data_IF_953545541642
#
_entry.id   IF_953545541642
#
_cell.length_a   1.000
_cell.length_b   1.000
_cell.length_c   1.000
_cell.angle_alpha   90.00
_cell.angle_beta   90.00
_cell.angle_gamma   90.00
#
_symmetry.space_group_name_H-M   'P 1'
#
loop_
_entity.id
_entity.type
_entity.pdbx_description
1 polymer ?
#
# COMPACT_ATOMS: atom_id res chain seq x y z
N UNK A 1 12.95 -1.88 -25.27
CA UNK A 1 14.08 -1.79 -24.44
C UNK A 1 14.24 -0.59 -24.05
N UNK A 2 14.11 -0.07 -22.26
CA UNK A 2 14.06 1.22 -21.88
C UNK A 2 15.38 1.09 -20.79
N UNK A 3 16.54 1.99 -21.46
CA UNK A 3 17.93 2.53 -20.53
C UNK A 3 17.30 3.20 -19.35
N UNK A 4 17.84 2.95 -17.91
CA UNK A 4 17.53 3.60 -16.99
C UNK A 4 19.17 4.64 -16.63
N UNK A 5 19.15 5.97 -16.73
CA UNK A 5 20.45 6.24 -16.20
C UNK A 5 20.75 5.70 -15.14
N UNK A 6 21.93 5.64 -14.66
CA UNK A 6 22.56 4.92 -13.63
C UNK A 6 22.28 6.06 -12.37
N UNK A 7 22.40 7.34 -12.51
CA UNK A 7 22.04 8.40 -11.71
C UNK A 7 20.29 8.49 -10.84
N UNK A 8 19.78 7.92 -11.67
CA UNK A 8 18.20 7.74 -11.42
C UNK A 8 17.55 6.29 -10.98
N UNK A 9 18.37 5.68 -10.83
CA UNK A 9 17.95 4.29 -10.65
C UNK A 9 17.58 4.17 -9.14
N UNK A 10 16.95 4.75 -8.37
CA UNK A 10 16.52 4.88 -6.98
C UNK A 10 15.01 4.47 -7.08
N UNK A 11 14.75 2.81 -6.40
CA UNK A 11 13.29 2.70 -6.61
C UNK A 11 11.96 3.74 -7.00
N UNK A 12 12.24 4.81 -5.93
CA UNK A 12 11.35 5.78 -5.19
C UNK A 12 11.41 6.99 -6.63
N UNK A 13 12.03 6.73 -7.55
CA UNK A 13 12.26 7.87 -8.62
C UNK A 13 11.79 6.87 -9.80
N UNK A 14 11.91 5.63 -9.94
CA UNK A 14 11.09 4.85 -10.99
C UNK A 14 9.82 4.54 -11.02
N UNK A 15 9.36 4.15 -9.27
CA UNK A 15 7.95 4.25 -9.57
C UNK A 15 7.01 5.31 -10.29
N UNK A 16 7.13 6.83 -9.86
CA UNK A 16 6.67 7.86 -10.47
C UNK A 16 6.32 7.51 -11.91
N UNK A 17 7.61 7.37 -12.61
CA UNK A 17 8.44 7.05 -13.94
C UNK A 17 6.98 5.70 -14.74
N UNK A 18 6.58 4.72 -13.69
CA UNK A 18 5.84 3.72 -13.88
C UNK A 18 4.45 3.99 -13.89
N UNK A 19 4.42 4.94 -13.07
CA UNK A 19 2.75 5.30 -12.74
C UNK A 19 2.30 5.90 -13.60
N UNK A 20 3.55 7.29 -14.17
CA UNK A 20 2.75 8.23 -15.33
C UNK A 20 3.37 7.74 -16.60
N UNK A 21 3.91 6.85 -17.22
CA UNK A 21 4.81 6.62 -18.34
C UNK A 21 5.23 7.93 -18.94
N UNK A 22 5.73 8.72 -17.89
CA UNK A 22 6.94 9.97 -17.72
C UNK A 22 8.49 9.59 -17.32
N UNK A 23 9.38 9.83 -18.17
CA UNK A 23 10.57 9.97 -17.38
C UNK A 23 11.22 10.98 -16.57
N UNK A 24 12.25 10.66 -15.50
CA UNK A 24 12.61 11.20 -14.02
C UNK A 24 12.48 13.32 -14.82
N UNK A 25 13.14 13.07 -15.82
CA UNK A 25 12.95 14.49 -16.31
C UNK A 25 11.87 15.09 -16.67
N UNK A 26 10.69 14.66 -16.86
CA UNK A 26 9.46 15.39 -16.69
C UNK A 26 8.61 15.17 -15.58
N UNK A 27 8.66 13.92 -14.80
CA UNK A 27 7.90 14.40 -13.90
C UNK A 27 8.50 14.73 -12.27
N UNK A 28 9.87 14.91 -12.65
CA UNK A 28 10.93 15.80 -11.64
C UNK A 28 10.38 15.16 -9.71
N UNK A 29 10.09 13.68 -9.93
CA UNK A 29 9.89 13.79 -8.25
C UNK A 29 11.22 12.74 -8.09
N UNK A 30 11.87 13.39 -7.15
CA UNK A 30 12.91 12.38 -6.58
C UNK A 30 12.75 11.59 -5.15
N UNK A 31 11.83 12.25 -4.82
CA UNK A 31 11.75 11.48 -3.03
C UNK A 31 10.49 10.75 -2.49
N UNK A 32 10.70 9.83 -1.85
CA UNK A 32 9.96 9.49 -1.28
C UNK A 32 8.54 9.78 -0.62
N UNK A 33 7.44 9.92 -1.21
CA UNK A 33 6.21 10.88 -0.82
C UNK A 33 6.09 11.89 -1.76
N UNK A 34 6.86 12.52 -2.67
CA UNK A 34 7.14 13.60 -3.18
C UNK A 34 5.79 13.68 -4.37
N UNK A 35 5.62 12.43 -4.70
CA UNK A 35 4.57 12.37 -5.65
C UNK A 35 3.19 12.92 -5.30
N UNK A 36 2.69 13.05 -4.18
CA UNK A 36 1.58 13.26 -3.60
C UNK A 36 0.91 14.91 -3.83
N UNK A 37 2.14 15.80 -4.10
CA UNK A 37 2.25 16.86 -4.49
C UNK A 37 2.25 17.04 -6.51
N UNK A 38 2.49 15.96 -6.74
CA UNK A 38 2.43 16.22 -8.18
C UNK A 38 1.44 16.12 -8.96
N UNK A 39 0.84 17.20 -9.93
CA UNK A 39 -0.41 17.17 -11.02
C UNK A 39 -0.24 16.31 -11.86
N UNK A 40 1.04 15.65 -12.23
CA UNK A 40 0.87 14.47 -12.96
C UNK A 40 0.09 13.80 -12.95
N UNK A 41 -1.28 12.76 -13.79
CA UNK A 41 -1.97 11.85 -13.90
C UNK A 41 -1.22 10.30 -14.21
N UNK A 42 -1.22 9.76 -13.36
CA UNK A 42 -1.34 8.18 -13.28
C UNK A 42 -2.03 7.19 -13.58
N UNK A 43 -1.67 5.93 -14.14
CA UNK A 43 -2.26 5.02 -14.92
C UNK A 43 -3.60 4.74 -14.18
N UNK A 44 -3.88 4.92 -12.87
CA UNK A 44 -4.84 4.53 -12.19
C UNK A 44 -5.73 5.58 -12.45
N UNK A 45 -6.04 6.56 -12.48
CA UNK A 45 -6.67 7.77 -13.03
C UNK A 45 -7.22 7.73 -14.28
N UNK A 46 -6.47 7.21 -15.21
CA UNK A 46 -6.61 6.91 -16.92
C UNK A 46 -7.52 5.44 -16.71
N UNK A 47 -7.16 4.05 -15.89
CA UNK A 47 -8.00 3.79 -16.05
C UNK A 47 -9.43 4.06 -15.31
N UNK A 48 -9.72 4.68 -14.56
CA UNK A 48 -10.88 5.11 -13.73
C UNK A 48 -11.57 5.91 -14.60
N UNK A 49 -11.09 7.02 -15.23
CA UNK A 49 -11.62 7.82 -16.51
C UNK A 49 -12.19 6.69 -17.62
N UNK A 50 -11.72 5.64 -17.96
CA UNK A 50 -12.12 4.54 -18.78
C UNK A 50 -12.77 3.98 -18.23
N UNK A 51 -13.65 4.18 -17.17
CA UNK A 51 -15.11 3.82 -16.62
C UNK A 51 -14.91 2.51 -15.73
N UNK A 52 -13.29 2.04 -15.37
CA UNK A 52 -13.06 0.58 -15.19
C UNK A 52 -12.92 1.11 -13.46
N UNK A 53 -13.01 0.02 -12.86
CA UNK A 53 -13.24 0.07 -10.89
C UNK A 53 -11.39 -0.26 -10.69
N UNK A 54 -10.92 0.80 -9.66
CA UNK A 54 -9.22 0.44 -9.55
C UNK A 54 -9.34 -0.41 -8.04
N UNK A 55 -8.36 -1.25 -7.66
CA UNK A 55 -8.26 -1.53 -6.25
C UNK A 55 -6.52 -1.60 -6.30
N UNK A 56 -5.87 -0.80 -5.24
CA UNK A 56 -4.78 -0.75 -4.69
C UNK A 56 -4.59 -1.02 -3.52
N UNK A 57 -2.95 -2.05 -3.33
CA UNK A 57 -2.72 -2.27 -1.70
C UNK A 57 -1.35 -1.81 -1.80
N UNK A 58 -1.05 -1.06 -1.26
CA UNK A 58 0.64 -0.36 -1.06
C UNK A 58 1.50 0.08 -2.26
N UNK A 59 0.26 0.96 -3.30
CA UNK A 59 1.12 1.37 -4.61
C UNK A 59 2.36 2.30 -3.92
N UNK A 60 3.78 1.75 -4.66
CA UNK A 60 4.84 2.52 -3.78
C UNK A 60 4.30 4.02 -4.69
N UNK A 61 4.96 4.64 -3.16
CA UNK A 61 4.92 6.36 -4.24
C UNK A 61 4.26 6.53 -5.18
N UNK A 62 2.88 6.19 -4.88
CA UNK A 62 1.74 6.86 -5.50
C UNK A 62 0.79 7.34 -5.04
N UNK A 63 0.03 8.56 -5.54
CA UNK A 63 -1.10 9.11 -4.92
C UNK A 63 -2.35 8.88 -5.34
N UNK A 64 -3.27 8.49 -4.63
CA UNK A 64 -4.65 8.64 -4.39
C UNK A 64 -5.10 10.02 -5.06
N UNK A 65 -5.61 9.66 -6.25
CA UNK A 65 -6.70 10.95 -7.05
C UNK A 65 -7.59 10.14 -7.61
N UNK A 66 -8.01 9.14 -7.31
CA UNK A 66 -9.08 8.23 -7.45
C UNK A 66 -10.23 8.88 -6.64
N UNK A 67 -11.46 9.25 -7.65
CA UNK A 67 -12.51 9.62 -7.23
C UNK A 67 -13.89 8.56 -6.43
N UNK A 68 -13.20 7.57 -7.06
CA UNK A 68 -14.44 5.87 -6.66
C UNK A 68 -13.39 5.10 -6.84
N UNK A 69 -12.45 4.34 -5.90
CA UNK A 69 -11.58 3.63 -5.92
C UNK A 69 -12.41 2.47 -4.91
N UNK A 70 -12.24 1.43 -5.94
CA UNK A 70 -13.15 -0.15 -5.02
C UNK A 70 -12.27 -0.11 -3.81
N UNK A 71 -11.29 -0.18 -3.70
CA UNK A 71 -10.57 0.43 -2.36
C UNK A 71 -9.18 0.55 -2.73
N UNK A 72 -8.47 1.57 -2.17
CA UNK A 72 -6.98 2.06 -1.71
C UNK A 72 -6.65 2.21 -0.29
N UNK A 73 -5.66 1.21 -0.25
CA UNK A 73 -4.51 1.65 0.91
C UNK A 73 -3.11 1.84 0.41
N UNK A 74 -2.98 2.89 1.24
CA UNK A 74 -1.31 3.31 0.07
C UNK A 74 -0.17 2.90 0.82
N UNK A 75 0.66 2.81 0.34
CA UNK A 75 2.20 2.79 1.10
C UNK A 75 2.52 3.48 2.76
N UNK A 76 3.27 3.23 2.99
CA UNK A 76 3.43 3.78 4.83
C UNK A 76 4.06 5.23 4.82
N UNK A 77 5.19 4.91 3.41
CA UNK A 77 5.78 6.57 2.90
C UNK A 77 5.00 7.56 2.42
N UNK A 78 4.36 7.34 1.61
CA UNK A 78 3.65 8.65 0.96
C UNK A 78 2.14 8.55 1.31
N UNK A 79 2.18 10.03 1.82
CA UNK A 79 1.27 10.74 2.73
C UNK A 79 -0.06 11.10 2.26
N UNK A 80 -0.83 10.00 1.56
CA UNK A 80 -2.23 10.24 0.95
C UNK A 80 -3.11 9.39 1.32
N UNK A 81 -4.46 10.04 1.32
CA UNK A 81 -5.45 9.37 1.64
C UNK A 81 -6.08 8.14 1.23
N UNK A 82 -5.95 7.34 1.78
CA UNK A 82 -6.25 5.69 1.97
C UNK A 82 -7.93 6.17 0.85
N UNK A 83 -8.96 4.92 0.69
CA UNK A 83 -10.21 4.75 0.84
C UNK A 83 -10.94 5.23 1.51
N UNK A 84 -12.16 5.56 1.56
CA UNK A 84 -13.28 6.19 2.68
C UNK A 84 -13.17 4.99 3.77
N UNK A 85 -13.13 3.66 3.55
CA UNK A 85 -13.74 2.43 4.21
C UNK A 85 -13.06 2.50 5.45
N UNK A 86 -13.40 2.06 7.02
CA UNK A 86 -12.99 2.45 8.30
C UNK A 86 -11.90 0.87 8.11
N UNK A 87 -11.90 0.21 7.49
CA UNK A 87 -10.71 -1.08 7.32
C UNK A 87 -9.31 -0.26 6.77
N UNK A 88 -9.57 0.29 5.42
CA UNK A 88 -8.53 1.30 4.40
C UNK A 88 -7.71 2.10 5.55
N UNK A 89 -8.65 2.54 6.22
CA UNK A 89 -8.02 3.71 7.26
C UNK A 89 -7.33 2.84 8.38
N UNK A 90 -8.08 2.28 8.83
CA UNK A 90 -7.22 1.29 10.43
C UNK A 90 -6.02 0.39 9.85
N UNK A 91 -6.40 0.06 8.52
CA UNK A 91 -4.64 -0.83 8.66
C UNK A 91 -3.87 0.54 7.77
N UNK A 92 -3.98 1.26 7.33
CA UNK A 92 -3.22 2.41 6.78
C UNK A 92 -2.73 2.95 7.74
N UNK A 93 -3.02 3.37 8.60
CA UNK A 93 -2.71 3.99 10.18
C UNK A 93 -2.08 3.07 10.94
N UNK A 94 -2.18 1.74 10.84
CA UNK A 94 -1.41 0.56 11.47
C UNK A 94 0.23 0.63 10.66
N UNK A 95 0.23 0.40 9.79
CA UNK A 95 1.19 0.21 8.52
C UNK A 95 2.24 1.54 8.53
N UNK A 96 1.59 2.78 8.62
CA UNK A 96 2.46 4.02 8.76
C UNK A 96 3.54 4.07 10.43
N UNK A 97 2.31 3.37 11.43
CA UNK A 97 2.63 3.56 12.44
C UNK A 97 3.85 2.74 12.66
N UNK A 98 3.73 1.32 11.82
CA UNK A 98 4.95 0.43 12.24
C UNK A 98 5.83 0.53 11.47
N UNK A 99 5.76 1.66 10.36
CA UNK A 99 7.12 1.78 9.94
C UNK A 99 7.65 3.15 10.36
N UNK A 100 7.05 3.88 10.97
CA UNK A 100 7.57 5.63 11.13
C UNK A 100 7.78 5.38 13.17
N UNK A 101 7.37 4.22 13.53
CA UNK A 101 7.99 3.76 14.87
C UNK A 101 8.73 2.65 14.77
N UNK A 102 9.57 2.29 13.78
CA UNK A 102 10.41 1.32 13.85
C UNK A 102 11.54 1.76 14.88
N UNK A 103 11.73 2.78 14.96
CA UNK A 103 12.94 2.80 15.93
C UNK A 103 12.94 2.78 17.56
N UNK A 104 11.15 2.87 18.10
CA UNK A 104 10.53 2.49 18.89
C UNK A 104 9.81 1.31 19.25
N UNK A 105 9.39 0.84 18.70
CA UNK A 105 8.92 -0.46 18.35
C UNK A 105 7.65 -1.05 18.84
N UNK A 106 6.78 0.30 19.09
CA UNK A 106 6.08 0.27 20.05
C UNK A 106 4.19 0.89 19.28
N UNK A 107 3.57 -0.14 18.48
CA UNK A 107 2.63 -0.04 18.52
C UNK A 107 1.27 0.52 19.40
N UNK A 108 0.61 1.07 19.09
CA UNK A 108 -0.35 1.93 20.27
C UNK A 108 -1.48 0.70 20.31
N UNK A 109 -2.03 0.37 21.01
CA UNK A 109 -2.90 0.13 21.92
C UNK A 109 -4.43 0.33 21.29
N UNK A 110 -4.55 1.44 20.40
CA UNK A 110 -5.88 1.38 19.51
C UNK A 110 -5.24 0.86 18.64
N UNK A 111 -4.07 0.80 18.01
CA UNK A 111 -3.77 0.74 16.87
C UNK A 111 -3.59 -1.56 16.46
N UNK A 112 -3.04 -1.72 17.59
CA UNK A 112 -3.10 -3.49 17.56
C UNK A 112 -5.02 -3.74 17.49
N UNK A 113 -5.81 -2.79 18.29
CA UNK A 113 -7.14 -2.98 18.32
C UNK A 113 -7.61 -3.13 16.88
N UNK A 114 -7.32 -2.29 16.30
CA UNK A 114 -7.77 -1.84 14.91
C UNK A 114 -7.31 -3.16 14.13
N UNK A 115 -6.21 -3.27 14.08
CA UNK A 115 -5.42 -4.00 13.19
C UNK A 115 -6.37 -5.35 13.35
N UNK A 116 -6.60 -6.01 14.72
CA UNK A 116 -7.32 -7.09 15.07
C UNK A 116 -8.84 -7.00 14.60
N UNK A 117 -9.52 -6.02 14.42
CA UNK A 117 -10.74 -5.82 13.80
C UNK A 117 -10.71 -5.64 12.37
N UNK A 118 -9.49 -5.63 11.60
CA UNK A 118 -9.06 -5.83 9.86
C UNK A 118 -8.89 -7.38 10.05
N UNK A 119 -7.97 -7.79 10.50
CA UNK A 119 -7.68 -8.85 10.62
C UNK A 119 -9.20 -10.40 10.37
N UNK A 120 -9.51 -10.20 11.45
CA UNK A 120 -11.10 -11.06 11.51
C UNK A 120 -11.82 -10.56 10.17
N UNK A 121 -12.04 -9.25 9.99
CA UNK A 121 -13.01 -8.99 9.31
C UNK A 121 -12.51 -9.39 7.44
N UNK A 122 -10.74 -9.33 7.21
CA UNK A 122 -10.70 -9.45 6.03
C UNK A 122 -9.42 -10.69 5.46
N UNK A 123 -8.87 -11.44 6.86
CA UNK A 123 -7.95 -12.65 6.42
C UNK A 123 -9.45 -13.81 6.53
N UNK A 124 -9.34 -14.44 5.64
CA UNK A 124 -9.57 -15.74 5.45
C UNK A 124 -8.84 -16.42 7.26
N UNK A 125 -10.70 -17.16 7.38
CA UNK A 125 -11.13 -17.59 8.74
C UNK A 125 -9.59 -18.80 8.41
N UNK A 126 -9.42 -19.86 7.66
CA UNK A 126 -8.27 -20.83 7.51
C UNK A 126 -7.21 -20.44 7.23
N UNK A 127 -7.07 -18.99 7.64
CA UNK A 127 -5.73 -18.64 7.25
C UNK A 127 -4.90 -18.29 8.73
N UNK A 128 -6.24 -17.74 9.80
CA UNK A 128 -5.84 -17.58 11.15
C UNK A 128 -4.80 -18.16 11.99
N UNK A 129 -5.06 -19.43 12.32
CA UNK A 129 -3.96 -20.02 12.84
C UNK A 129 -2.41 -19.73 12.57
N UNK A 130 -2.59 -20.07 10.90
CA UNK A 130 -0.78 -20.11 10.22
C UNK A 130 -0.11 -18.17 10.86
N UNK A 131 -1.59 -17.27 10.22
CA UNK A 131 -1.21 -15.89 10.30
C UNK A 131 -0.94 -15.68 12.22
N UNK A 132 -1.29 -16.53 12.94
CA UNK A 132 -1.20 -16.30 14.46
C UNK A 132 0.48 -16.96 14.75
N UNK A 133 0.15 -18.10 14.56
CA UNK A 133 2.08 -18.63 14.15
C UNK A 133 3.51 -17.52 13.59
N UNK A 134 2.86 -17.10 12.89
CA UNK A 134 3.68 -16.03 12.41
C UNK A 134 3.93 -14.86 12.94
N UNK A 135 2.75 -14.42 13.46
CA UNK A 135 2.62 -13.16 14.73
C UNK A 135 3.77 -12.94 15.44
N UNK A 136 3.28 -14.52 16.10
CA UNK A 136 3.66 -15.23 17.24
C UNK A 136 5.84 -15.32 16.97
N UNK A 137 5.81 -15.93 15.98
CA UNK A 137 7.41 -15.73 15.55
C UNK A 137 7.96 -14.52 15.55
N UNK A 138 7.12 -13.61 14.56
CA UNK A 138 7.96 -12.74 14.45
C UNK A 138 7.85 -11.56 15.79
N UNK A 139 7.67 -11.71 17.32
CA UNK A 139 7.97 -11.20 18.35
C UNK A 139 10.13 -11.03 18.39
N UNK A 140 10.08 -9.85 18.61
CA UNK A 140 11.63 -10.01 18.74
C UNK A 140 12.97 -9.72 17.55
N UNK A 141 12.05 -10.38 16.23
CA UNK A 141 12.29 -10.33 15.34
C UNK A 141 11.98 -9.41 14.11
N UNK A 142 12.49 -8.56 13.79
CA UNK A 142 12.17 -7.11 12.88
C UNK A 142 11.97 -7.41 11.38
N UNK A 143 13.10 -8.59 10.79
CA UNK A 143 12.12 -9.12 9.44
C UNK A 143 11.27 -10.10 9.62
N UNK A 144 10.83 -10.56 10.31
CA UNK A 144 9.82 -11.44 10.15
C UNK A 144 8.33 -10.69 11.14
N UNK A 145 8.89 -9.28 11.73
CA UNK A 145 7.43 -8.67 11.34
C UNK A 145 6.96 -7.82 10.42
N UNK A 146 8.36 -7.41 8.93
CA UNK A 146 8.00 -7.27 7.82
C UNK A 146 7.28 -8.19 7.05
N UNK A 147 7.52 -9.56 6.99
CA UNK A 147 7.04 -10.76 6.63
C UNK A 147 5.40 -10.59 6.91
N UNK A 148 5.24 -10.50 8.01
CA UNK A 148 4.16 -10.29 8.91
C UNK A 148 3.09 -9.84 7.99
N UNK A 149 3.86 -8.76 7.73
CA UNK A 149 3.05 -7.59 7.00
C UNK A 149 2.68 -7.78 6.05
N UNK A 150 3.76 -7.96 4.98
CA UNK A 150 3.57 -8.39 3.64
C UNK A 150 2.24 -9.45 3.66
N UNK A 151 2.62 -10.87 4.24
CA UNK A 151 1.73 -11.81 4.17
C UNK A 151 0.06 -10.99 4.61
N UNK A 152 -0.13 -10.12 5.53
CA UNK A 152 -1.02 -9.54 5.72
C UNK A 152 -1.92 -8.76 5.10
N UNK A 153 -1.45 -7.88 4.65
CA UNK A 153 -1.28 -6.87 3.14
C UNK A 153 -1.94 -7.74 2.10
N UNK A 154 -1.28 -8.92 1.71
CA UNK A 154 -1.42 -10.71 0.53
C UNK A 154 -3.13 -10.96 0.92
N UNK A 155 -3.13 -10.93 1.96
CA UNK A 155 -4.56 -12.24 2.38
C UNK A 155 -5.75 -10.71 2.68
N UNK A 156 -5.42 -9.36 3.18
CA UNK A 156 -6.35 -8.04 2.66
C UNK A 156 -6.57 -8.04 1.47
N UNK A 157 -5.39 -7.93 0.44
CA UNK A 157 -5.87 -7.55 -0.98
C UNK A 157 -6.59 -8.83 -1.46
N UNK A 158 -6.44 -9.98 -1.33
CA UNK A 158 -7.51 -10.94 -2.21
C UNK A 158 -8.39 -11.48 -1.82
N UNK A 159 -9.09 -10.59 -0.31
CA UNK A 159 -10.38 -10.56 0.08
C UNK A 159 -11.20 -8.91 -0.15
N UNK A 160 -10.30 -7.91 -0.49
CA UNK A 160 -11.17 -7.08 -1.05
C UNK A 160 -11.07 -7.16 -2.89
N UNK A 161 -10.00 -7.57 -3.40
CA UNK A 161 -10.34 -8.46 -4.71
C UNK A 161 -11.56 -8.88 -5.23
N UNK A 162 -11.67 -10.46 -4.15
CA UNK A 162 -13.00 -11.01 -4.21
C UNK A 162 -13.98 -10.56 -3.85
N UNK A 163 -14.22 -9.24 -3.09
CA UNK A 163 -15.66 -8.93 -2.65
C UNK A 163 -15.95 -7.49 -3.17
N UNK A 164 -15.08 -6.48 -3.90
CA UNK A 164 -14.59 -5.54 -4.47
C UNK A 164 -14.97 -5.90 -5.72
N UNK A 165 -14.40 -6.82 -6.23
CA UNK A 165 -14.41 -7.55 -8.07
C UNK A 165 -13.97 -5.69 -9.08
N UNK A 166 -12.54 -5.53 -8.54
CA UNK A 166 -12.40 -4.39 -9.68
C UNK A 166 -12.04 -4.79 -11.14
N UNK A 167 -11.87 -4.02 -11.87
CA UNK A 167 -11.49 -4.14 -13.18
C UNK A 167 -9.74 -4.21 -12.99
N UNK A 168 -9.58 -3.22 -12.31
CA UNK A 168 -7.94 -3.27 -12.56
C UNK A 168 -6.95 -3.67 -11.10
N UNK A 169 -6.31 -4.50 -10.43
CA UNK A 169 -6.25 -4.05 -9.22
C UNK A 169 -4.58 -4.27 -9.04
N UNK A 170 -4.18 -3.88 -7.99
CA UNK A 170 -2.55 -3.81 -7.65
C UNK A 170 -2.10 -4.11 -6.26
N UNK A 171 -0.82 -4.42 -6.14
CA UNK A 171 -0.51 -4.66 -4.94
C UNK A 171 1.24 -4.84 -5.17
N UNK A 172 1.75 -4.19 -4.03
CA UNK A 172 3.07 -3.83 -3.54
C UNK A 172 3.06 -4.45 -2.13
N UNK A 173 4.28 -5.48 -2.41
CA UNK A 173 4.49 -5.86 -0.87
C UNK A 173 6.34 -5.41 -1.01
#
# INVERSE_FOLDING_TARGET
EAEAEYENLEPWVQWPSVHTGKTYDEHKVFRLGDFVNSTDEQFFEQVEKAGFSVGAVSPMNASNKLRNPAYFIPDPWTQTPCDNSFFSKSITDAIVQAVNDNSQSKLTFKTIFNLGLAFIALVNSARYIPMAKHAFNALGKPWRKALFLDMLLYEIHKTLFKRKNPNFSTLFL
#
